data_IF_660243253446
#
_entry.id   IF_660243253446
#
_cell.length_a   1.000
_cell.length_b   1.000
_cell.length_c   1.000
_cell.angle_alpha   90.00
_cell.angle_beta   90.00
_cell.angle_gamma   90.00
#
_symmetry.space_group_name_H-M   'P 1'
#
loop_
_entity.id
_entity.type
_entity.pdbx_description
1 polymer ?
#
# COMPACT_ATOMS: atom_id res chain seq x y z
N UNK A 1 2.23 9.86 -39.50
CA UNK A 1 1.04 9.33 -38.63
C UNK A 1 0.91 7.68 -38.48
N UNK A 2 1.93 7.09 -38.88
CA UNK A 2 2.24 5.32 -38.81
C UNK A 2 3.38 5.35 -37.58
N UNK A 3 4.18 6.21 -37.12
CA UNK A 3 5.01 6.08 -36.29
C UNK A 3 4.24 5.89 -34.62
N UNK A 4 3.25 6.97 -34.39
CA UNK A 4 2.78 7.04 -33.08
C UNK A 4 1.75 5.51 -32.82
N UNK A 5 1.46 5.12 -33.75
CA UNK A 5 0.90 3.92 -33.58
C UNK A 5 1.32 2.43 -33.25
N UNK A 6 2.87 2.68 -33.45
CA UNK A 6 3.27 1.82 -33.45
C UNK A 6 4.54 1.49 -31.89
N UNK A 7 4.68 3.16 -30.98
CA UNK A 7 4.97 3.13 -29.90
C UNK A 7 4.03 2.87 -28.48
N UNK A 8 2.51 2.68 -29.14
CA UNK A 8 1.41 2.05 -28.20
C UNK A 8 1.31 0.86 -28.04
N UNK A 9 2.42 -0.19 -28.30
CA UNK A 9 1.90 -1.64 -27.89
C UNK A 9 2.86 -2.24 -27.54
N UNK A 10 2.44 -3.01 -26.91
CA UNK A 10 3.41 -3.75 -25.81
C UNK A 10 4.53 -4.25 -26.94
N UNK A 11 5.37 -4.30 -26.27
CA UNK A 11 6.57 -5.48 -26.83
C UNK A 11 5.99 -6.95 -26.84
N UNK A 12 6.31 -7.41 -27.82
CA UNK A 12 6.06 -8.82 -28.70
C UNK A 12 6.12 -9.75 -27.48
N UNK A 13 5.17 -10.84 -27.41
CA UNK A 13 5.32 -11.67 -26.06
C UNK A 13 5.10 -11.25 -24.34
N UNK A 14 5.08 -10.13 -24.35
CA UNK A 14 5.18 -9.78 -22.74
C UNK A 14 3.85 -10.51 -22.61
N UNK A 15 3.98 -11.77 -20.98
CA UNK A 15 2.68 -12.35 -20.56
C UNK A 15 2.51 -10.68 -19.23
N UNK A 16 1.38 -10.28 -19.67
CA UNK A 16 0.32 -9.60 -17.57
C UNK A 16 0.58 -10.05 -16.92
N UNK A 17 0.36 -9.88 -15.89
CA UNK A 17 0.40 -10.38 -14.47
C UNK A 17 -1.52 -10.52 -13.81
N UNK A 18 -2.06 -10.89 -13.35
CA UNK A 18 -3.12 -11.29 -13.19
C UNK A 18 -3.73 -10.03 -12.64
N UNK A 19 -2.94 -9.04 -12.03
CA UNK A 19 -3.72 -7.60 -11.85
C UNK A 19 -3.90 -7.07 -13.12
N UNK A 20 -3.35 -7.41 -14.24
CA UNK A 20 -3.73 -6.63 -15.63
C UNK A 20 -4.19 -7.57 -16.52
N UNK A 21 -5.59 -8.43 -15.56
CA UNK A 21 -6.32 -9.03 -16.64
C UNK A 21 -7.73 -7.86 -17.18
N UNK A 22 -7.14 -7.33 -18.43
CA UNK A 22 -8.73 -6.22 -18.59
C UNK A 22 -7.78 -4.87 -18.91
N UNK A 23 -6.21 -5.39 -18.87
CA UNK A 23 -6.11 -3.39 -19.36
C UNK A 23 -6.61 -3.53 -20.67
N UNK A 24 -6.95 -1.70 -20.56
CA UNK A 24 -6.88 -1.32 -22.48
C UNK A 24 -6.07 -0.96 -23.71
N UNK A 25 -4.75 -1.06 -23.11
CA UNK A 25 -3.84 -0.82 -24.06
C UNK A 25 -3.22 -0.07 -23.94
N UNK A 26 -4.06 1.51 -23.27
CA UNK A 26 -4.01 3.17 -23.03
C UNK A 26 -2.23 3.41 -22.25
N UNK A 27 -1.08 3.73 -22.93
CA UNK A 27 -0.03 4.29 -22.16
C UNK A 27 0.00 5.62 -21.89
N UNK A 28 -1.07 6.32 -22.44
CA UNK A 28 -1.12 7.97 -22.26
C UNK A 28 -1.80 7.53 -20.35
N UNK A 29 -2.93 7.12 -20.38
CA UNK A 29 -3.76 7.09 -18.81
C UNK A 29 -2.98 6.56 -18.08
N UNK A 30 -2.13 5.61 -18.20
CA UNK A 30 -0.98 4.92 -17.20
C UNK A 30 -0.09 5.96 -16.61
N UNK A 31 0.14 6.95 -17.46
CA UNK A 31 1.16 8.06 -16.89
C UNK A 31 0.41 9.03 -16.16
N UNK A 32 -0.94 9.02 -16.21
CA UNK A 32 -1.74 10.49 -15.42
C UNK A 32 -2.05 9.85 -14.05
N UNK A 33 -2.57 8.48 -14.34
CA UNK A 33 -2.65 7.88 -13.17
C UNK A 33 -2.01 7.43 -12.16
N UNK A 34 -0.71 7.41 -12.34
CA UNK A 34 0.19 7.40 -11.41
C UNK A 34 0.61 8.35 -10.63
N UNK A 35 0.24 9.55 -10.86
CA UNK A 35 0.64 11.16 -10.24
C UNK A 35 -0.84 11.24 -9.22
N UNK A 36 -1.23 11.01 -8.12
CA UNK A 36 -1.89 10.67 -7.05
C UNK A 36 -1.30 11.13 -5.58
N UNK A 37 -1.88 11.88 -5.15
CA UNK A 37 -2.00 12.25 -3.43
C UNK A 37 -2.52 11.23 -2.60
N UNK A 38 -1.60 11.08 -1.39
CA UNK A 38 -2.31 10.35 -0.62
C UNK A 38 -3.58 10.26 0.27
N UNK A 39 -4.16 11.92 -0.01
CA UNK A 39 -5.59 12.34 0.27
C UNK A 39 -6.61 11.66 -0.34
N UNK A 40 -6.23 11.14 -1.54
CA UNK A 40 -7.75 10.70 -2.01
C UNK A 40 -7.86 9.44 -1.52
N UNK A 41 -7.22 8.57 -1.11
CA UNK A 41 -7.35 7.27 -0.48
C UNK A 41 -7.90 7.46 0.70
N UNK A 42 -7.13 8.83 1.94
CA UNK A 42 -8.01 9.15 3.09
C UNK A 42 -9.26 9.48 3.07
N UNK A 43 -9.71 10.40 2.14
CA UNK A 43 -10.89 10.96 1.77
C UNK A 43 -11.86 10.41 1.52
N UNK A 44 -11.62 9.45 0.60
CA UNK A 44 -12.32 8.17 0.23
C UNK A 44 -12.54 6.58 1.45
N UNK A 45 -11.63 6.80 2.19
CA UNK A 45 -12.01 5.84 3.01
C UNK A 45 -12.87 6.47 4.48
N UNK A 46 -12.40 7.74 4.63
CA UNK A 46 -13.31 8.25 5.46
C UNK A 46 -15.08 8.63 5.32
N UNK A 47 -15.21 8.83 3.44
CA UNK A 47 -16.40 8.77 3.19
C UNK A 47 -16.94 7.31 3.31
N UNK A 48 -16.65 6.50 3.05
CA UNK A 48 -16.93 5.19 3.27
C UNK A 48 -17.54 4.79 4.97
N UNK A 49 -16.50 5.17 6.01
CA UNK A 49 -16.84 4.52 6.93
C UNK A 49 -17.66 5.65 7.55
N UNK A 50 -18.16 6.77 7.09
CA UNK A 50 -19.37 7.74 7.31
C UNK A 50 -20.62 7.08 6.84
N UNK A 51 -20.88 6.68 5.75
CA UNK A 51 -21.54 5.92 4.79
C UNK A 51 -22.21 4.77 5.44
N UNK A 52 -21.07 3.88 6.33
CA UNK A 52 -21.01 2.76 6.71
C UNK A 52 -22.26 2.68 8.27
N UNK A 53 -21.35 3.70 8.64
CA UNK A 53 -21.84 4.08 10.17
C UNK A 53 -23.14 5.10 9.95
N UNK A 54 -23.46 5.45 8.69
CA UNK A 54 -25.16 6.19 8.71
C UNK A 54 -26.06 3.96 8.13
N UNK A 55 -25.54 3.88 7.59
CA UNK A 55 -26.21 2.52 7.54
C UNK A 55 -26.40 1.72 8.67
N UNK A 56 -25.35 1.60 9.19
CA UNK A 56 -25.56 0.93 10.79
C UNK A 56 -26.75 1.68 11.86
N UNK A 57 -26.50 2.56 11.76
CA UNK A 57 -27.45 3.70 12.67
C UNK A 57 -28.88 3.37 11.96
N UNK A 58 -29.40 2.99 10.82
CA UNK A 58 -30.30 3.15 10.07
C UNK A 58 -30.86 1.45 10.28
N UNK A 59 -29.65 0.16 10.39
CA UNK A 59 -30.19 -0.57 10.81
C UNK A 59 -31.17 -0.65 12.32
N UNK A 60 -29.89 -0.46 13.00
CA UNK A 60 -30.65 0.34 14.22
C UNK A 60 -31.80 0.68 14.98
N UNK A 61 -32.39 1.88 14.08
CA UNK A 61 -33.38 2.85 13.85
C UNK A 61 -35.00 1.54 13.53
N UNK A 62 -34.24 0.63 12.70
CA UNK A 62 -35.34 -0.60 12.01
C UNK A 62 -36.07 -1.25 13.32
N UNK A 63 -34.44 -1.74 13.82
CA UNK A 63 -34.43 -2.57 15.20
C UNK A 63 -35.08 -1.84 16.52
N UNK A 64 -34.73 -1.04 16.57
CA UNK A 64 -35.04 -0.23 17.72
C UNK A 64 -36.79 -0.33 18.19
N UNK A 65 -37.76 -0.72 17.30
CA UNK A 65 -39.31 -1.27 17.99
C UNK A 65 -39.12 -2.36 18.64
N UNK A 66 -38.10 -3.35 18.44
CA UNK A 66 -38.10 -4.48 19.11
C UNK A 66 -37.64 -4.54 20.26
N UNK A 67 -36.48 -3.85 20.31
CA UNK A 67 -35.91 -3.39 21.72
C UNK A 67 -36.09 -2.86 22.31
N UNK A 68 -36.55 -1.86 22.08
CA UNK A 68 -37.69 -1.27 23.64
C UNK A 68 -38.93 -2.14 23.92
N UNK A 69 -39.41 -3.09 23.47
CA UNK A 69 -40.48 -3.82 23.88
C UNK A 69 -39.66 -4.77 25.09
N UNK A 70 -38.13 -4.85 25.32
CA UNK A 70 -37.43 -5.44 26.38
C UNK A 70 -36.93 -5.05 27.83
N UNK A 71 -37.50 -3.46 27.65
CA UNK A 71 -37.54 -2.51 28.82
C UNK A 71 -36.70 -1.31 28.44
N UNK A 72 -36.79 -0.17 29.46
CA UNK A 72 -36.03 0.76 28.76
C UNK A 72 -34.39 0.52 29.36
N UNK A 73 -34.22 -0.36 30.29
CA UNK A 73 -32.35 -0.27 30.37
C UNK A 73 -31.71 -0.99 29.56
N UNK A 74 -32.55 -2.23 29.36
CA UNK A 74 -32.07 -2.71 27.83
C UNK A 74 -31.94 -2.07 26.60
N UNK A 75 -33.46 -1.32 26.23
CA UNK A 75 -32.86 -0.56 25.12
C UNK A 75 -31.85 0.59 25.51
N UNK A 76 -31.52 1.36 26.34
CA UNK A 76 -30.83 1.97 26.54
C UNK A 76 -29.50 1.39 26.27
N UNK A 77 -29.02 0.02 26.81
CA UNK A 77 -28.05 -0.14 26.71
C UNK A 77 -27.48 -0.54 25.32
N UNK A 78 -28.29 -1.33 24.99
CA UNK A 78 -27.81 -1.47 23.62
C UNK A 78 -27.49 -0.57 22.69
N UNK A 79 -28.42 0.28 22.69
CA UNK A 79 -28.46 1.67 21.64
C UNK A 79 -26.72 2.15 22.16
N UNK A 80 -26.66 2.86 23.29
CA UNK A 80 -25.23 2.81 23.91
C UNK A 80 -24.02 2.51 23.56
N UNK A 81 -24.53 1.24 23.69
CA UNK A 81 -23.06 0.21 23.34
C UNK A 81 -22.74 0.07 21.46
N UNK A 82 -23.86 -0.20 20.82
CA UNK A 82 -23.61 0.89 19.33
C UNK A 82 -23.09 2.03 18.73
N UNK A 83 -23.90 2.99 19.14
CA UNK A 83 -23.27 4.37 19.43
C UNK A 83 -21.92 4.57 20.31
N UNK A 84 -20.98 3.83 20.82
CA UNK A 84 -19.82 3.96 21.42
C UNK A 84 -18.96 2.90 20.18
N UNK A 85 -19.08 1.87 19.58
CA UNK A 85 -18.70 1.36 18.86
C UNK A 85 -18.82 2.24 17.86
N UNK A 86 -19.74 2.84 16.75
CA UNK A 86 -19.56 3.82 16.36
C UNK A 86 -18.08 4.67 16.34
N UNK A 87 -18.64 5.55 17.42
CA UNK A 87 -17.85 6.52 17.68
C UNK A 87 -16.41 6.23 18.35
N UNK A 88 -15.85 4.55 18.75
CA UNK A 88 -14.88 4.28 18.23
C UNK A 88 -14.15 4.13 17.17
N UNK A 89 -14.78 3.68 16.38
CA UNK A 89 -13.91 2.89 15.01
C UNK A 89 -14.17 4.70 14.48
N UNK A 90 -14.97 5.52 14.10
CA UNK A 90 -14.25 6.59 13.77
C UNK A 90 -13.59 7.90 14.27
N UNK A 91 -13.07 8.05 15.20
CA UNK A 91 -12.49 8.24 16.19
C UNK A 91 -10.51 7.02 15.78
N UNK A 92 -10.92 5.94 15.88
CA UNK A 92 -9.56 4.90 15.32
C UNK A 92 -9.09 5.23 13.71
N UNK A 93 -10.06 5.47 13.11
CA UNK A 93 -10.11 6.14 11.56
C UNK A 93 -9.44 7.10 11.86
N UNK A 94 -10.07 8.56 12.27
CA UNK A 94 -9.49 9.75 12.25
C UNK A 94 -7.93 9.79 13.04
N UNK A 95 -7.90 9.08 13.90
CA UNK A 95 -6.36 8.74 13.98
C UNK A 95 -5.36 8.60 13.16
N UNK A 96 -5.59 7.25 12.38
CA UNK A 96 -5.12 7.16 11.15
C UNK A 96 -4.99 8.05 9.86
N UNK A 97 -5.60 8.87 9.94
CA UNK A 97 -5.56 10.00 8.89
C UNK A 97 -4.87 10.63 9.70
N UNK A 98 -4.89 11.35 10.40
CA UNK A 98 -4.22 12.30 11.03
C UNK A 98 -2.23 11.66 11.21
N UNK A 99 -2.23 11.13 11.55
CA UNK A 99 -0.70 9.64 11.62
C UNK A 99 0.01 10.02 9.80
N UNK A 100 -1.18 9.42 8.82
CA UNK A 100 -0.69 9.17 8.00
C UNK A 100 -0.45 10.82 6.95
N UNK A 101 -1.36 11.67 7.46
CA UNK A 101 -1.65 13.33 6.75
C UNK A 101 0.25 14.09 7.36
N UNK A 102 0.35 13.90 8.80
CA UNK A 102 1.06 14.33 9.15
C UNK A 102 2.73 13.63 9.50
N UNK A 103 2.43 12.48 8.98
CA UNK A 103 3.56 11.45 9.08
C UNK A 103 3.95 11.02 10.27
N UNK A 104 2.99 11.42 11.05
CA UNK A 104 3.20 10.96 12.89
C UNK A 104 3.51 9.97 13.43
N UNK A 105 4.08 9.40 14.62
CA UNK A 105 3.64 8.22 14.96
C UNK A 105 2.91 8.04 16.57
N UNK A 106 1.43 9.13 15.70
CA UNK A 106 0.62 9.32 17.02
C UNK A 106 0.10 7.99 18.04
N UNK A 107 -0.05 6.78 17.16
CA UNK A 107 0.10 5.32 18.01
C UNK A 107 0.84 4.32 17.09
N UNK A 108 0.81 3.18 17.83
CA UNK A 108 2.13 2.15 17.19
C UNK A 108 1.34 1.57 16.12
N UNK A 109 2.20 1.47 14.94
CA UNK A 109 1.99 0.82 13.56
C UNK A 109 1.50 -0.53 14.40
N UNK A 110 2.10 -1.13 15.27
CA UNK A 110 0.46 -2.12 15.79
C UNK A 110 -0.60 -2.09 16.25
N UNK A 111 -1.65 -1.27 16.31
CA UNK A 111 -3.34 -0.83 15.89
C UNK A 111 -3.36 -0.76 14.46
N UNK A 112 -2.61 -0.23 13.82
CA UNK A 112 -2.57 -0.49 12.05
C UNK A 112 -2.66 -1.56 11.42
N UNK A 113 -1.52 -2.41 11.96
CA UNK A 113 -1.38 -4.13 11.63
C UNK A 113 -2.53 -4.84 11.93
N UNK A 114 -2.88 -4.68 13.07
CA UNK A 114 -3.67 -5.63 13.60
C UNK A 114 -4.90 -5.38 13.02
N UNK A 115 -5.78 -4.74 12.52
CA UNK A 115 -6.99 -4.44 12.24
C UNK A 115 -6.76 -3.79 10.36
N UNK A 116 -5.68 -4.15 9.64
CA UNK A 116 -5.50 -3.65 8.40
C UNK A 116 -6.70 -3.97 7.62
N UNK A 117 -6.98 -4.96 7.29
CA UNK A 117 -8.65 -5.34 6.88
C UNK A 117 -9.57 -4.58 6.98
N UNK A 118 -9.66 -4.00 8.69
CA UNK A 118 -10.82 -2.96 8.83
C UNK A 118 -10.70 -1.89 8.62
N UNK A 119 -8.67 -1.44 8.56
CA UNK A 119 -8.59 -0.02 8.19
C UNK A 119 -8.20 0.43 6.86
N UNK A 120 -7.88 -0.60 6.22
CA UNK A 120 -7.85 -0.80 4.74
C UNK A 120 -9.04 -1.84 4.09
N UNK A 121 -9.89 -1.61 4.26
CA UNK A 121 -11.72 -2.77 3.63
C UNK A 121 -11.47 -2.22 2.04
N UNK A 122 -11.79 -3.47 1.22
CA UNK A 122 -12.38 -3.37 0.19
C UNK A 122 -13.14 -2.41 -0.32
N UNK A 123 -13.77 -1.36 0.77
CA UNK A 123 -14.39 -0.24 1.02
C UNK A 123 -14.03 0.88 -0.21
N UNK A 124 -13.01 1.47 0.29
CA UNK A 124 -12.63 2.71 -0.35
C UNK A 124 -12.48 2.44 -1.85
N UNK A 125 -11.95 0.92 -2.04
CA UNK A 125 -11.69 0.76 -3.57
C UNK A 125 -13.03 0.08 -4.07
N UNK A 126 -14.14 -0.47 -3.38
CA UNK A 126 -15.45 -0.13 -4.13
C UNK A 126 -16.02 1.28 -4.30
N UNK A 127 -15.70 2.29 -3.42
CA UNK A 127 -16.40 3.62 -3.40
C UNK A 127 -15.54 4.35 -4.60
N UNK A 128 -13.83 4.02 -4.96
CA UNK A 128 -13.47 4.51 -5.93
C UNK A 128 -14.36 3.93 -7.07
N UNK A 129 -14.59 2.15 -7.31
CA UNK A 129 -15.21 1.98 -8.55
C UNK A 129 -16.58 2.53 -8.86
N UNK A 130 -17.37 2.87 -7.76
CA UNK A 130 -18.52 3.53 -7.90
C UNK A 130 -18.20 5.08 -8.23
N UNK A 131 -17.43 5.64 -8.21
CA UNK A 131 -17.16 6.96 -8.34
C UNK A 131 -16.08 7.29 -9.68
N UNK A 132 -15.91 5.85 -10.75
CA UNK A 132 -15.16 6.04 -11.89
C UNK A 132 -13.71 6.00 -11.68
N UNK A 133 -13.10 6.02 -10.55
CA UNK A 133 -11.89 6.30 -10.56
C UNK A 133 -11.21 5.27 -10.70
N UNK A 134 -9.87 5.23 -11.57
CA UNK A 134 -9.08 4.02 -11.96
C UNK A 134 -8.53 3.16 -10.54
N UNK A 135 -8.66 2.41 -10.71
CA UNK A 135 -7.69 0.71 -10.00
C UNK A 135 -6.54 1.10 -9.37
N UNK A 136 -5.53 1.90 -10.71
CA UNK A 136 -4.32 2.30 -10.26
C UNK A 136 -4.16 3.63 -9.96
N UNK A 137 -5.18 4.47 -10.21
CA UNK A 137 -4.70 5.89 -9.39
C UNK A 137 -5.07 5.52 -7.81
N UNK A 138 -6.28 4.87 -7.30
CA UNK A 138 -6.37 4.20 -6.04
C UNK A 138 -5.46 3.47 -5.30
N UNK A 139 -4.85 2.65 -6.34
CA UNK A 139 -3.79 2.13 -5.72
C UNK A 139 -2.58 2.71 -5.14
N UNK A 140 -2.01 3.84 -5.96
CA UNK A 140 -0.95 4.66 -5.82
C UNK A 140 -1.62 5.67 -4.63
N UNK A 141 -2.42 6.46 -4.04
CA UNK A 141 -2.62 6.88 -3.82
C UNK A 141 -2.46 6.06 -1.99
N UNK A 142 -3.26 4.44 -2.42
CA UNK A 142 -2.93 3.88 -1.06
C UNK A 142 -1.65 3.48 -0.97
N UNK A 143 -0.96 3.04 -1.68
CA UNK A 143 0.80 2.86 -1.28
C UNK A 143 1.80 4.51 -0.71
N UNK A 144 0.87 5.64 -1.58
CA UNK A 144 1.64 6.92 -0.50
C UNK A 144 1.15 6.92 0.44
N UNK A 145 -0.14 6.45 0.89
CA UNK A 145 -1.01 6.94 2.31
C UNK A 145 -0.56 5.76 3.18
N UNK A 146 -0.19 4.62 2.75
CA UNK A 146 0.91 3.74 3.72
C UNK A 146 2.57 3.65 4.25
N UNK A 147 3.07 4.46 2.98
CA UNK A 147 4.11 5.00 3.04
C UNK A 147 4.42 6.30 4.00
N UNK A 148 3.21 6.95 3.88
CA UNK A 148 3.18 8.08 5.09
C UNK A 148 3.05 7.58 6.70
N UNK A 149 2.43 6.65 6.59
CA UNK A 149 1.93 6.47 7.83
C UNK A 149 3.70 5.64 9.09
N UNK A 150 4.01 4.47 7.72
CA UNK A 150 5.60 4.29 7.66
C UNK A 150 6.92 5.05 8.02
N UNK A 151 6.32 6.37 7.54
CA UNK A 151 7.57 7.00 7.51
C UNK A 151 7.56 8.05 9.03
N UNK A 152 6.31 7.65 9.88
CA UNK A 152 6.47 8.20 11.27
C UNK A 152 6.90 7.20 12.11
N UNK A 153 7.45 6.03 12.22
CA UNK A 153 7.98 5.44 12.68
C UNK A 153 9.60 5.59 12.64
N UNK A 154 10.10 5.39 13.84
CA UNK A 154 11.43 5.76 14.36
C UNK A 154 12.31 4.50 14.62
N UNK A 155 12.14 3.13 13.79
CA UNK A 155 12.89 2.14 13.76
C UNK A 155 13.72 1.98 13.33
N UNK A 156 14.91 1.68 13.85
CA UNK A 156 16.47 1.73 13.08
C UNK A 156 16.10 -0.06 13.02
N UNK A 157 16.79 -0.31 12.01
CA UNK A 157 16.97 -1.36 11.54
C UNK A 157 18.35 -2.47 11.04
N UNK A 158 18.56 -3.61 11.30
CA UNK A 158 20.17 -3.94 11.08
C UNK A 158 20.30 -4.18 9.58
N UNK A 159 21.13 -3.81 8.50
CA UNK A 159 20.75 -4.11 7.12
C UNK A 159 20.29 -5.43 6.51
N UNK A 160 21.26 -6.66 7.59
CA UNK A 160 20.53 -8.31 7.31
C UNK A 160 18.96 -8.46 7.28
N UNK A 161 18.23 -7.38 8.00
CA UNK A 161 17.33 -7.71 8.45
C UNK A 161 16.05 -6.30 7.57
N UNK A 162 16.59 -5.82 6.78
CA UNK A 162 16.08 -5.16 5.27
C UNK A 162 16.37 -5.64 4.13
N UNK A 163 14.71 -6.03 3.70
CA UNK A 163 15.07 -6.95 2.48
C UNK A 163 14.33 -6.11 1.27
N UNK A 164 15.28 -5.62 0.29
CA UNK A 164 14.82 -5.09 -0.87
C UNK A 164 13.86 -6.19 -1.69
N UNK A 165 13.30 -6.15 -2.31
CA UNK A 165 12.36 -6.90 -3.16
C UNK A 165 12.21 -6.23 -4.37
N UNK A 166 12.60 -6.76 -5.38
CA UNK A 166 12.49 -6.42 -6.77
C UNK A 166 11.67 -7.15 -7.55
N UNK A 167 11.36 -6.52 -8.81
CA UNK A 167 9.92 -7.43 -9.94
C UNK A 167 11.19 -7.84 -10.63
N UNK A 168 11.24 -8.94 -11.44
CA UNK A 168 11.35 -9.03 -12.97
C UNK A 168 11.23 -8.23 -13.71
N UNK A 169 10.15 -7.72 -14.08
CA UNK A 169 10.18 -6.35 -14.96
C UNK A 169 11.32 -4.98 -15.27
N UNK A 170 12.00 -4.46 -13.97
CA UNK A 170 13.11 -3.86 -13.95
C UNK A 170 13.93 -3.75 -15.22
N UNK A 171 14.96 -2.94 -16.06
CA UNK A 171 15.12 -3.04 -16.83
C UNK A 171 16.76 -3.45 -16.36
N UNK A 172 17.61 -3.92 -17.17
CA UNK A 172 19.35 -4.50 -16.61
C UNK A 172 19.71 -3.19 -15.75
N UNK A 173 20.03 -2.10 -16.16
CA UNK A 173 20.89 -1.05 -15.73
C UNK A 173 20.44 -0.75 -14.25
N UNK A 174 18.69 -0.87 -14.20
CA UNK A 174 18.05 -0.18 -13.32
C UNK A 174 18.39 -1.14 -11.90
N UNK A 175 18.19 -2.70 -12.01
CA UNK A 175 18.42 -3.72 -11.36
C UNK A 175 19.62 -3.58 -10.94
N UNK A 176 21.35 -3.54 -11.80
CA UNK A 176 22.67 -3.86 -11.38
C UNK A 176 23.04 -2.59 -10.53
N UNK A 177 21.92 -1.22 -10.88
CA UNK A 177 22.38 -0.17 -10.14
C UNK A 177 21.61 -0.27 -8.43
N UNK A 178 20.95 -1.12 -8.41
CA UNK A 178 19.56 -1.30 -7.31
C UNK A 178 20.62 -2.56 -6.32
N UNK A 179 21.30 -3.12 -6.91
CA UNK A 179 22.22 -4.25 -6.76
C UNK A 179 23.05 -4.05 -5.85
N UNK A 180 24.28 -3.13 -6.72
CA UNK A 180 25.54 -2.11 -6.27
C UNK A 180 25.13 -1.77 -5.59
N UNK A 181 24.07 -0.61 -4.85
CA UNK A 181 23.62 0.21 -3.94
C UNK A 181 23.16 -0.69 -2.84
N UNK A 182 22.66 -2.13 -3.07
CA UNK A 182 21.87 -2.62 -1.43
C UNK A 182 23.28 -3.11 -1.23
N UNK A 183 24.49 -4.40 -1.96
CA UNK A 183 25.60 -4.60 -1.56
C UNK A 183 26.26 -3.72 -0.56
N UNK A 184 26.47 -2.55 -1.29
CA UNK A 184 27.38 -1.47 -0.40
C UNK A 184 26.55 -1.39 1.00
N UNK A 185 25.73 -1.78 1.30
CA UNK A 185 24.75 -1.38 2.74
C UNK A 185 24.78 -2.86 3.22
N UNK A 186 24.78 -3.73 2.89
CA UNK A 186 24.65 -5.15 2.96
C UNK A 186 23.31 -5.53 3.37
N UNK A 187 22.11 -5.10 2.37
CA UNK A 187 20.91 -5.08 2.24
C UNK A 187 20.55 -6.72 1.43
N UNK A 188 20.37 -7.59 1.96
CA UNK A 188 19.60 -8.36 1.59
C UNK A 188 18.45 -8.21 0.18
N UNK A 189 18.87 -8.75 -0.66
CA UNK A 189 18.04 -8.67 -2.58
C UNK A 189 17.63 -9.39 -3.03
N UNK A 190 16.17 -9.84 -3.02
CA UNK A 190 15.68 -10.82 -3.46
C UNK A 190 14.53 -10.31 -5.12
N UNK A 191 15.05 -11.04 -6.28
CA UNK A 191 14.44 -10.77 -7.08
C UNK A 191 13.19 -11.70 -7.40
N UNK A 192 12.13 -10.88 -7.24
CA UNK A 192 10.20 -11.72 -7.31
C UNK A 192 9.80 -11.83 -8.82
N UNK A 193 9.51 -13.05 -9.39
CA UNK A 193 8.92 -13.53 -10.62
C UNK A 193 7.36 -12.39 -10.91
N UNK A 194 6.48 -12.80 -9.53
CA UNK A 194 5.21 -12.13 -9.48
C UNK A 194 5.08 -12.57 -8.13
N UNK A 195 4.00 -12.00 -7.52
CA UNK A 195 3.44 -11.74 -6.93
C UNK A 195 3.30 -12.39 -5.56
N UNK A 196 2.57 -13.99 -6.01
CA UNK A 196 2.86 -15.29 -4.96
C UNK A 196 4.26 -15.53 -4.25
N UNK A 197 5.38 -15.53 -5.59
CA UNK A 197 6.42 -15.80 -5.18
C UNK A 197 7.29 -14.82 -4.24
N UNK A 198 6.59 -13.11 -4.43
CA UNK A 198 7.30 -12.18 -3.32
C UNK A 198 7.02 -12.59 -2.28
N UNK A 199 5.41 -12.46 -2.03
CA UNK A 199 5.46 -13.33 -0.38
C UNK A 199 5.53 -14.08 -0.02
N UNK A 200 5.57 -15.35 -0.65
CA UNK A 200 6.40 -16.45 -0.35
C UNK A 200 7.69 -16.06 -0.03
N UNK A 201 8.80 -15.37 -0.66
CA UNK A 201 10.10 -15.14 -0.30
C UNK A 201 10.23 -13.66 1.39
N UNK A 202 8.96 -13.26 1.36
CA UNK A 202 8.66 -12.30 2.70
C UNK A 202 8.62 -12.96 4.15
N UNK A 203 7.66 -14.26 3.84
CA UNK A 203 7.41 -15.06 4.45
C UNK A 203 8.87 -16.00 4.96
N UNK A 204 9.03 -16.81 4.19
CA UNK A 204 10.61 -17.44 4.11
C UNK A 204 11.84 -16.58 4.69
N UNK A 205 12.24 -15.50 4.66
CA UNK A 205 13.22 -14.57 5.10
C UNK A 205 13.00 -13.99 6.14
N UNK A 206 11.68 -13.93 6.50
CA UNK A 206 11.03 -12.98 8.12
C UNK A 206 11.67 -11.73 8.09
N UNK A 207 12.12 -10.93 7.19
CA UNK A 207 12.73 -9.31 7.64
C UNK A 207 11.69 -8.80 8.24
N UNK A 208 12.82 -7.77 9.00
CA UNK A 208 11.81 -6.73 9.79
C UNK A 208 11.22 -5.49 9.12
N UNK A 209 12.25 -5.18 7.96
CA UNK A 209 10.86 -4.66 7.37
C UNK A 209 11.66 -5.19 5.74
N UNK A 210 10.75 -4.42 4.55
CA UNK A 210 10.73 -4.89 3.01
C UNK A 210 10.70 -3.42 2.47
N UNK A 211 11.94 -3.23 1.87
CA UNK A 211 11.52 -2.20 0.44
C UNK A 211 11.69 -3.04 -0.69
N UNK A 212 10.04 -2.73 -1.15
CA UNK A 212 9.17 -3.25 -1.85
C UNK A 212 8.90 -2.78 -3.27
N UNK A 213 9.12 -3.02 -4.42
CA UNK A 213 9.32 -1.97 -5.92
C UNK A 213 8.60 -3.65 -6.96
N UNK A 214 7.24 -2.57 -7.13
CA UNK A 214 6.57 -3.02 -8.12
C UNK A 214 5.57 -1.69 -8.67
N UNK A 215 4.58 -2.72 -9.28
CA UNK A 215 3.84 -1.51 -10.00
C UNK A 215 2.18 -1.46 -8.50
N UNK A 216 1.94 -0.10 -8.89
CA UNK A 216 0.50 0.33 -7.43
C UNK A 216 -0.21 -1.10 -7.45
N UNK A 217 -1.02 -1.63 -7.93
CA UNK A 217 -1.78 -2.66 -7.95
C UNK A 217 -1.04 -3.95 -6.97
N UNK A 218 0.39 -4.36 -7.48
CA UNK A 218 1.31 -5.47 -6.76
C UNK A 218 0.75 -4.91 -5.79
N UNK A 219 1.29 -3.66 -5.04
CA UNK A 219 2.15 -3.51 -3.93
C UNK A 219 1.24 -2.90 -3.22
N UNK A 220 -0.09 -2.41 -3.27
CA UNK A 220 -1.65 -2.35 -2.99
C UNK A 220 -1.78 -3.78 -2.00
N UNK A 221 -1.98 -4.66 -3.10
CA UNK A 221 -2.57 -6.22 -2.54
C UNK A 221 -1.42 -6.86 -2.18
N UNK A 222 -0.02 -6.65 -2.24
CA UNK A 222 0.90 -7.30 -1.57
C UNK A 222 1.10 -6.64 0.20
N UNK A 223 0.85 -5.27 0.24
CA UNK A 223 1.38 -4.35 1.47
C UNK A 223 0.10 -5.04 2.56
N UNK A 224 -1.50 -5.01 1.65
CA UNK A 224 -1.86 -5.66 2.50
C UNK A 224 -2.05 -7.28 3.49
N UNK A 225 -1.71 -7.97 2.56
CA UNK A 225 -0.81 -9.48 2.57
C UNK A 225 0.16 -9.95 3.56
N UNK A 226 1.25 -9.08 3.75
CA UNK A 226 1.91 -9.01 4.35
C UNK A 226 2.64 -8.41 5.62
N UNK A 227 1.52 -6.96 6.02
CA UNK A 227 1.81 -5.75 6.82
C UNK A 227 1.23 -6.41 8.15
N UNK A 228 0.41 -7.02 8.72
CA UNK A 228 0.46 -8.08 9.79
C UNK A 228 1.83 -8.15 10.39
N UNK A 229 2.97 -8.66 9.53
CA UNK A 229 4.28 -9.05 10.47
C UNK A 229 5.17 -8.69 9.90
N UNK A 230 5.48 -7.64 9.18
CA UNK A 230 6.28 -7.38 8.23
C UNK A 230 5.73 -5.67 8.05
N UNK A 231 6.70 -4.54 8.30
CA UNK A 231 7.01 -3.53 8.10
C UNK A 231 7.41 -3.13 6.79
N UNK A 232 6.12 -2.53 5.70
CA UNK A 232 6.40 -2.75 4.22
C UNK A 232 6.45 -1.16 3.89
N UNK A 233 7.52 -0.71 2.82
CA UNK A 233 7.05 0.11 2.34
C UNK A 233 7.49 -0.11 0.65
N UNK A 234 6.24 0.55 0.21
CA UNK A 234 6.10 0.32 -1.34
C UNK A 234 6.52 1.72 -2.19
N UNK A 235 7.42 1.24 -3.67
CA UNK A 235 7.88 1.78 -4.31
C UNK A 235 7.61 1.61 -5.70
N UNK A 236 6.96 2.66 -6.20
CA UNK A 236 5.94 2.23 -7.41
C UNK A 236 6.90 2.64 -8.76
N UNK A 237 7.15 1.76 -9.29
CA UNK A 237 8.01 1.08 -10.51
C UNK A 237 7.20 2.39 -11.57
N UNK A 238 7.89 2.62 -12.60
CA UNK A 238 7.27 3.46 -13.54
C UNK A 238 7.42 2.61 -15.02
N UNK A 239 6.13 2.94 -16.03
CA UNK A 239 5.91 1.73 -16.85
C UNK A 239 5.93 2.58 -18.22
N UNK A 240 6.75 2.82 -18.91
CA UNK A 240 7.63 3.88 -19.72
C UNK A 240 7.03 2.77 -20.82
N UNK A 241 7.01 1.49 -21.15
CA UNK A 241 6.92 0.70 -22.37
C UNK A 241 5.39 -0.41 -21.81
N UNK A 242 4.53 0.36 -21.04
CA UNK A 242 3.29 -0.47 -20.50
C UNK A 242 3.56 -1.42 -19.32
N UNK A 243 2.83 -2.26 -18.71
CA UNK A 243 2.56 -3.03 -17.46
C UNK A 243 3.73 -4.22 -18.41
N UNK A 244 4.52 -4.79 -17.05
CA UNK A 244 5.32 -5.86 -16.72
C UNK A 244 6.57 -5.74 -17.66
N UNK A 245 6.76 -4.91 -18.49
CA UNK A 245 7.81 -4.38 -19.80
C UNK A 245 8.87 -3.69 -19.58
N UNK A 246 10.07 -3.47 -19.30
CA UNK A 246 10.95 -2.73 -19.06
C UNK A 246 10.62 -1.59 -17.95
N UNK A 247 10.60 -1.92 -16.56
CA UNK A 247 9.73 -0.98 -15.92
C UNK A 247 10.99 -0.08 -15.42
N UNK A 248 10.95 1.43 -15.14
CA UNK A 248 11.94 2.08 -14.10
C UNK A 248 11.50 2.06 -12.34
N UNK A 249 12.27 2.83 -11.97
CA UNK A 249 12.24 3.23 -10.42
C UNK A 249 13.33 4.10 -10.06
N UNK A 250 12.96 4.93 -9.27
CA UNK A 250 13.57 5.66 -8.73
C UNK A 250 14.39 5.34 -7.78
N UNK A 251 15.55 5.41 -7.79
CA UNK A 251 16.73 4.63 -6.86
C UNK A 251 16.70 5.92 -5.58
N UNK A 252 16.50 6.83 -6.01
CA UNK A 252 17.08 7.87 -5.10
C UNK A 252 15.85 7.88 -3.84
N UNK A 253 14.78 7.35 -4.39
CA UNK A 253 13.70 6.83 -3.88
C UNK A 253 13.82 5.75 -2.62
N UNK A 254 14.34 4.85 -3.11
CA UNK A 254 14.67 3.59 -2.50
C UNK A 254 15.92 4.02 -1.58
N UNK A 255 16.85 4.43 -1.88
CA UNK A 255 18.07 5.27 -0.93
C UNK A 255 17.31 5.75 0.19
N UNK A 256 16.55 6.72 0.00
CA UNK A 256 16.16 7.29 1.02
C UNK A 256 15.31 6.82 2.15
N UNK A 257 14.28 5.61 1.74
CA UNK A 257 13.85 4.36 2.15
C UNK A 257 14.99 3.44 3.57
N UNK A 258 16.20 3.72 1.90
CA UNK A 258 17.30 3.15 2.91
C UNK A 258 17.77 3.36 4.65
N UNK A 259 18.09 5.31 3.89
CA UNK A 259 18.07 5.71 5.11
C UNK A 259 17.39 5.96 6.73
N UNK A 260 16.10 5.61 6.10
CA UNK A 260 15.37 6.21 6.94
C UNK A 260 15.14 4.73 7.95
N UNK A 261 15.51 3.77 7.36
CA UNK A 261 15.87 2.55 8.00
C UNK A 261 16.51 2.49 9.16
N UNK A 262 17.80 2.54 8.02
CA UNK A 262 19.13 2.43 8.78
C UNK A 262 19.55 3.25 9.47
N UNK A 263 19.49 4.38 9.46
CA UNK A 263 19.25 5.59 9.77
C UNK A 263 21.12 5.91 9.34
N UNK A 264 21.63 6.98 9.26
CA UNK A 264 22.71 7.81 8.42
C UNK A 264 23.84 7.34 9.25
N UNK A 265 24.30 6.44 9.73
CA UNK A 265 25.50 5.30 10.68
C UNK A 265 25.36 4.60 9.95
N UNK A 266 24.40 3.38 9.03
CA UNK A 266 24.96 2.38 8.52
C UNK A 266 26.34 2.83 7.16
N UNK A 267 27.15 2.81 7.60
CA UNK A 267 28.81 2.43 6.98
C UNK A 267 28.67 1.68 5.77
N UNK A 268 29.29 2.55 4.80
CA UNK A 268 29.30 1.89 3.50
C UNK A 268 30.19 0.75 3.43
N UNK A 269 29.33 -0.74 3.42
CA UNK A 269 30.62 -1.90 3.74
C UNK A 269 31.26 -2.26 2.36
N UNK A 270 32.54 -1.90 2.80
CA UNK A 270 33.43 -2.39 2.05
C UNK A 270 33.57 -3.77 1.51
N UNK A 271 33.62 -3.89 -0.78
CA UNK A 271 33.14 -5.00 -0.79
C UNK A 271 34.64 -5.56 -0.14
N UNK A 272 34.60 -6.56 0.47
CA UNK A 272 35.83 -7.75 1.01
C UNK A 272 36.37 -7.67 -0.27
N UNK A 273 37.88 -8.06 -0.08
CA UNK A 273 38.37 -7.83 -1.50
C UNK A 273 38.98 -9.48 -2.07
#
# INVERSE_FOLDING_TARGET
MNDEKQKNKLPAGTKLGDQWSGWDGNLKREHVDARTTPLLFGLLFLFAVLLSSIGIAFILYMISPRVSGWGSAVNAAVTNSFLAVITIVIIAHAIVQIAAIFKISLFSYFIYRFFPRLITLNIPMLAARLLGIPKDRMSNSYVRFHNNIVRGMRKKIPPERLLVLLPRCLTKETRERILSLCASRGCPVIVAAGGEMARDKVRDVNPAAVIAVACERDLHSGILEVMRKVTVVGVANTRPKGPCALTEVDIAEIEAWMRHFLGDAAAVVQPKA
#
